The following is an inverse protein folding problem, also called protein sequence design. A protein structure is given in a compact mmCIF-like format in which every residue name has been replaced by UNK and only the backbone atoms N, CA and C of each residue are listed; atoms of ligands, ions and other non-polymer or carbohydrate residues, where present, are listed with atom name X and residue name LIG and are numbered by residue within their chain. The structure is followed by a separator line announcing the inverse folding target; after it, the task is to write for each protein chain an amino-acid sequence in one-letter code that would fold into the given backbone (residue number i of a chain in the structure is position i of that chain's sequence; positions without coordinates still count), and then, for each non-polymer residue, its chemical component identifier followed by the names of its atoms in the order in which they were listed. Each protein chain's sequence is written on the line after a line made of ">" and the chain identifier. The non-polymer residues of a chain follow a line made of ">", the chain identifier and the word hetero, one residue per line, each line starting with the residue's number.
data_IF_631993801491
#
_entry.id   IF_631993801491
#
_cell.length_a   1.000
_cell.length_b   1.000
_cell.length_c   1.000
_cell.angle_alpha   90.00
_cell.angle_beta   90.00
_cell.angle_gamma   90.00
#
_symmetry.space_group_name_H-M   'P 1'
#
loop_
_entity.id
_entity.type
_entity.pdbx_description
1 polymer ?
#
# COMPACT_ATOMS: atom_id res chain seq x y z
N UNK A 1 -17.07 33.06 -19.93
CA UNK A 1 -17.31 31.55 -20.10
C UNK A 1 -16.06 30.69 -19.05
N UNK A 2 -16.41 30.80 -17.80
CA UNK A 2 -15.38 30.74 -16.86
C UNK A 2 -16.19 28.62 -16.77
N UNK A 3 -15.22 28.03 -17.42
CA UNK A 3 -15.00 26.84 -17.05
C UNK A 3 -14.45 26.43 -15.94
N UNK A 4 -15.23 26.04 -14.82
CA UNK A 4 -15.46 25.41 -14.01
C UNK A 4 -15.04 23.78 -14.22
N UNK A 5 -13.90 23.59 -14.12
CA UNK A 5 -12.96 22.27 -14.44
C UNK A 5 -13.46 21.62 -12.89
N UNK A 6 -14.34 20.85 -13.08
CA UNK A 6 -15.13 19.99 -11.42
C UNK A 6 -13.74 19.34 -11.43
N UNK A 7 -13.08 19.66 -9.94
CA UNK A 7 -12.08 19.40 -9.36
C UNK A 7 -12.89 17.69 -8.92
N UNK A 8 -13.01 16.83 -9.69
CA UNK A 8 -13.28 15.37 -9.62
C UNK A 8 -12.66 14.65 -8.38
N UNK A 9 -11.33 14.43 -8.43
CA UNK A 9 -10.30 13.90 -7.38
C UNK A 9 -9.68 14.75 -7.59
N UNK A 10 -9.40 15.40 -5.85
CA UNK A 10 -7.75 15.74 -5.53
C UNK A 10 -7.21 14.98 -4.41
N UNK A 11 -6.23 14.29 -4.91
CA UNK A 11 -5.75 13.34 -4.19
C UNK A 11 -4.98 13.85 -2.94
N UNK A 12 -4.08 15.22 -3.22
CA UNK A 12 -2.86 15.95 -2.49
C UNK A 12 -4.31 16.47 -1.41
N UNK A 13 -5.46 16.50 -0.95
CA UNK A 13 -5.91 16.85 0.07
C UNK A 13 -6.40 15.96 0.75
N UNK A 14 -5.90 14.53 0.43
CA UNK A 14 -6.32 13.35 1.34
C UNK A 14 -5.37 13.48 2.64
N UNK A 15 -5.41 13.32 3.60
CA UNK A 15 -4.45 13.13 4.41
C UNK A 15 -4.57 11.46 5.11
N UNK A 16 -3.36 11.06 6.07
CA UNK A 16 -3.08 9.61 6.31
C UNK A 16 -4.30 9.48 7.36
N UNK A 17 -5.24 10.29 7.59
CA UNK A 17 -6.67 9.38 8.50
C UNK A 17 -6.70 10.84 9.19
N UNK A 18 -7.84 10.31 10.65
CA UNK A 18 -8.14 10.91 11.67
C UNK A 18 -7.81 9.74 12.90
N UNK A 19 -7.51 8.30 12.75
CA UNK A 19 -8.01 7.72 13.93
C UNK A 19 -6.27 6.85 13.95
N UNK A 20 -5.22 7.74 13.82
CA UNK A 20 -4.24 6.89 13.86
C UNK A 20 -3.65 6.87 14.93
N UNK A 21 -2.86 5.29 15.09
CA UNK A 21 -2.61 4.70 13.88
C UNK A 21 -3.82 3.09 13.60
N UNK A 22 -4.63 3.43 14.44
CA UNK A 22 -5.84 2.20 14.32
C UNK A 22 -6.86 2.44 12.99
N UNK A 23 -7.06 3.38 12.49
CA UNK A 23 -7.32 3.63 10.89
C UNK A 23 -6.57 4.28 10.03
N UNK A 24 -6.34 4.25 8.99
CA UNK A 24 -5.68 5.21 8.17
C UNK A 24 -6.28 5.02 6.42
N UNK A 25 -5.93 5.95 6.14
CA UNK A 25 -6.24 5.91 4.21
C UNK A 25 -5.86 5.25 3.53
N UNK A 26 -6.14 4.60 2.75
CA UNK A 26 -5.20 3.77 1.73
C UNK A 26 -5.47 4.57 0.65
N UNK A 27 -4.70 5.17 -0.36
CA UNK A 27 -5.05 5.33 -1.91
C UNK A 27 -4.69 3.89 -2.84
N UNK A 28 -5.67 3.51 -3.34
CA UNK A 28 -5.25 2.56 -4.29
C UNK A 28 -4.81 2.60 -5.62
N UNK A 29 -3.15 2.05 -5.97
CA UNK A 29 -2.92 2.34 -7.49
C UNK A 29 -3.16 1.70 -7.76
N UNK A 30 -2.97 -0.26 -7.70
CA UNK A 30 -2.73 -1.01 -8.01
C UNK A 30 -4.58 -2.13 -7.82
N UNK A 31 -5.33 -1.93 -8.33
CA UNK A 31 -6.31 -3.22 -8.27
C UNK A 31 -5.48 -4.83 -7.98
N UNK A 32 -6.13 -5.60 -7.13
CA UNK A 32 -6.20 -7.02 -6.96
C UNK A 32 -6.32 -7.45 -8.51
N UNK A 33 -5.21 -8.34 -8.67
CA UNK A 33 -5.38 -9.48 -9.76
C UNK A 33 -5.55 -8.74 -11.22
N UNK A 34 -5.31 -7.20 -11.44
CA UNK A 34 -5.20 -6.27 -12.46
C UNK A 34 -3.66 -7.25 -13.27
N UNK A 35 -3.88 -6.68 -14.72
CA UNK A 35 -2.87 -6.88 -15.52
C UNK A 35 -1.63 -6.42 -15.13
N UNK A 36 -0.21 -7.05 -15.45
CA UNK A 36 0.76 -6.62 -15.15
C UNK A 36 1.61 -5.26 -15.30
N UNK A 37 0.71 -3.97 -14.95
CA UNK A 37 1.13 -2.45 -14.96
C UNK A 37 0.99 -1.96 -13.84
N UNK A 38 2.48 -1.78 -13.40
CA UNK A 38 2.58 -0.39 -12.09
C UNK A 38 1.93 0.90 -12.48
N UNK A 39 1.34 1.34 -12.20
CA UNK A 39 0.43 2.60 -11.74
C UNK A 39 1.39 3.13 -10.66
N UNK A 40 1.65 4.73 -11.00
CA UNK A 40 2.01 5.14 -9.37
C UNK A 40 1.17 6.69 -9.53
N UNK A 41 0.62 7.38 -8.43
CA UNK A 41 0.01 9.02 -8.32
C UNK A 41 1.38 9.78 -8.00
N UNK A 42 1.38 10.57 -9.03
CA UNK A 42 2.23 11.51 -8.97
C UNK A 42 1.77 12.42 -8.23
N UNK A 43 2.98 12.82 -7.23
CA UNK A 43 2.85 13.60 -6.32
C UNK A 43 2.60 15.32 -7.10
N UNK A 44 3.39 15.75 -7.86
CA UNK A 44 3.21 17.05 -8.34
C UNK A 44 1.75 17.43 -8.70
N UNK A 45 0.74 15.99 -9.49
CA UNK A 45 -0.27 16.55 -10.47
C UNK A 45 -1.17 15.68 -9.82
N UNK A 46 -0.93 14.83 -8.82
CA UNK A 46 -2.24 13.77 -8.07
C UNK A 46 -2.48 12.99 -9.11
N UNK A 47 -1.77 12.80 -10.64
CA UNK A 47 -2.57 11.91 -11.61
C UNK A 47 -2.01 10.88 -11.53
N UNK A 48 -2.85 9.92 -11.89
CA UNK A 48 -2.09 7.93 -12.24
C UNK A 48 -1.53 8.20 -13.05
N UNK A 49 0.19 7.83 -13.17
CA UNK A 49 0.83 7.75 -14.84
C UNK A 49 0.91 6.00 -14.44
N UNK A 50 0.85 5.67 -15.53
CA UNK A 50 1.75 4.85 -16.38
C UNK A 50 3.55 4.48 -15.63
N UNK A 51 3.47 3.66 -14.96
CA UNK A 51 4.89 3.98 -14.14
C UNK A 51 5.71 2.89 -15.42
N UNK A 52 5.19 1.58 -15.23
CA UNK A 52 6.37 0.73 -16.15
C UNK A 52 5.21 -0.42 -16.18
N UNK A 53 5.64 -0.94 -17.27
CA UNK A 53 4.78 -2.54 -17.35
C UNK A 53 6.17 -3.28 -16.46
N UNK A 54 5.04 -3.95 -16.29
CA UNK A 54 6.00 -5.49 -14.88
C UNK A 54 6.23 -6.75 -15.79
N UNK A 55 7.62 -6.60 -15.93
CA UNK A 55 8.69 -7.84 -16.88
C UNK A 55 7.91 -9.17 -16.56
N UNK A 56 7.54 -9.32 -15.55
CA UNK A 56 6.89 -10.87 -15.43
C UNK A 56 5.00 -10.81 -15.40
N UNK A 57 4.72 -12.33 -15.63
CA UNK A 57 3.13 -12.58 -15.55
C UNK A 57 2.16 -12.69 -14.46
N UNK A 58 3.11 -12.48 -13.52
CA UNK A 58 2.49 -12.35 -11.91
C UNK A 58 1.71 -11.07 -12.05
N UNK A 59 0.52 -11.14 -11.05
CA UNK A 59 -0.55 -10.20 -10.92
C UNK A 59 -0.74 -9.76 -9.78
N UNK A 60 -0.39 -8.89 -8.92
CA UNK A 60 -0.70 -8.39 -7.87
C UNK A 60 -1.63 -9.04 -6.74
N UNK A 61 -1.11 -9.47 -6.08
CA UNK A 61 -2.49 -10.95 -5.51
C UNK A 61 -3.66 -9.98 -4.71
N UNK A 62 -3.34 -8.87 -4.16
CA UNK A 62 -4.18 -8.17 -3.38
C UNK A 62 -4.30 -6.67 -3.89
N UNK A 63 -5.06 -5.76 -3.89
CA UNK A 63 -5.09 -4.02 -4.04
C UNK A 63 -3.50 -3.75 -3.12
N UNK A 64 -2.99 -2.96 -4.12
CA UNK A 64 -1.73 -2.30 -3.51
C UNK A 64 -1.70 -0.77 -3.64
N UNK A 65 -1.63 -0.25 -2.42
CA UNK A 65 -1.47 1.57 -2.08
C UNK A 65 -0.72 2.10 -1.30
N UNK A 66 -0.55 3.49 -1.46
CA UNK A 66 0.11 3.48 -0.03
C UNK A 66 -0.82 4.69 1.22
N UNK A 67 0.04 5.16 2.28
CA UNK A 67 -0.73 6.02 2.97
C UNK A 67 -0.27 7.46 2.68
N UNK A 68 -1.31 8.57 2.35
CA UNK A 68 -0.92 9.53 1.79
C UNK A 68 -0.12 10.37 3.18
N UNK A 69 0.66 11.39 2.92
CA UNK A 69 1.50 11.80 4.17
C UNK A 69 2.86 11.12 4.53
N UNK A 70 2.77 10.13 4.05
CA UNK A 70 3.63 9.50 5.06
C UNK A 70 5.36 9.29 3.99
N UNK A 71 6.40 9.06 4.51
CA UNK A 71 7.76 8.14 4.17
C UNK A 71 8.17 7.57 4.82
N UNK A 72 8.06 6.07 3.91
CA UNK A 72 8.73 5.24 4.65
C UNK A 72 10.64 5.54 4.29
N UNK A 73 11.43 4.56 5.18
CA UNK A 73 13.12 4.64 5.24
C UNK A 73 13.23 4.44 3.97
N UNK A 74 12.87 4.25 2.98
CA UNK A 74 13.25 4.09 0.97
C UNK A 74 13.15 5.33 1.10
N UNK A 75 12.59 6.67 0.97
CA UNK A 75 11.94 7.61 0.88
C UNK A 75 10.66 7.83 0.03
N UNK A 76 9.98 6.69 -0.27
CA UNK A 76 8.58 6.67 -0.67
C UNK A 76 7.44 6.56 0.09
N UNK A 77 6.43 6.63 0.03
CA UNK A 77 5.05 6.73 0.91
C UNK A 77 4.83 5.26 1.47
N UNK A 78 4.58 5.23 2.45
CA UNK A 78 4.72 4.00 3.36
C UNK A 78 3.32 2.38 2.22
N UNK A 79 3.95 1.94 1.94
CA UNK A 79 2.92 0.89 0.73
C UNK A 79 2.52 0.16 1.85
N UNK A 80 0.93 -0.35 1.31
CA UNK A 80 -0.12 -1.07 1.79
C UNK A 80 -0.68 -2.49 0.87
N UNK A 81 -1.17 -3.43 1.44
CA UNK A 81 -1.62 -4.32 0.69
C UNK A 81 -3.07 -4.40 1.15
N UNK A 82 -4.10 -4.25 0.76
CA UNK A 82 -5.13 -4.61 0.93
C UNK A 82 -5.97 -5.86 0.75
N UNK A 83 -6.57 -5.96 1.42
CA UNK A 83 -7.12 -7.50 1.17
C UNK A 83 -8.40 -7.30 1.37
N UNK A 84 -9.27 -7.37 -0.19
CA UNK A 84 -10.77 -7.31 -0.18
C UNK A 84 -11.69 -8.19 -1.25
N UNK A 85 -12.62 -9.07 -0.49
CA UNK A 85 -12.82 -9.58 -2.21
C UNK A 85 -13.47 -9.26 -3.47
N UNK A 86 -13.22 -8.25 -3.87
CA UNK A 86 -13.46 -7.39 -4.69
C UNK A 86 -12.78 -6.86 -5.37
N UNK A 87 -12.28 -6.30 -6.50
CA UNK A 87 -10.88 -5.30 -6.78
C UNK A 87 -11.39 -3.91 -6.44
N UNK A 88 -10.75 -3.09 -5.68
CA UNK A 88 -10.69 -1.66 -5.38
C UNK A 88 -10.16 -0.78 -7.26
N UNK A 89 -11.10 0.67 -7.27
CA UNK A 89 -10.57 1.30 -8.38
C UNK A 89 -9.61 1.98 -8.43
N UNK A 90 -8.52 2.40 -9.26
CA UNK A 90 -7.61 2.90 -9.53
C UNK A 90 -7.73 4.26 -8.74
N UNK A 91 -7.07 5.02 -7.71
CA UNK A 91 -7.65 6.27 -7.47
C UNK A 91 -8.09 5.95 -6.39
N UNK A 92 -8.95 5.32 -6.17
CA UNK A 92 -9.65 5.26 -4.65
C UNK A 92 -9.56 5.67 -3.64
N UNK A 93 -9.86 6.13 -2.22
CA UNK A 93 -9.36 5.77 -1.03
C UNK A 93 -10.22 4.84 0.10
N UNK A 94 -9.47 3.95 0.33
CA UNK A 94 -10.19 3.02 1.25
C UNK A 94 -9.39 3.35 2.85
N UNK A 95 -10.46 3.26 3.72
CA UNK A 95 -10.09 4.10 5.31
C UNK A 95 -9.81 1.85 5.58
N UNK A 96 -8.44 1.64 5.98
CA UNK A 96 -7.92 0.91 6.91
C UNK A 96 -7.89 0.42 8.18
N UNK A 97 -7.73 -0.81 8.54
CA UNK A 97 -6.95 -0.69 9.79
C UNK A 97 -5.06 -2.29 9.39
N UNK A 98 -4.59 -2.05 10.19
CA UNK A 98 -3.73 -2.98 9.91
C UNK A 98 -3.72 -4.56 10.56
N UNK A 99 -3.34 -5.35 9.57
CA UNK A 99 -2.99 -6.81 10.50
C UNK A 99 -1.65 -7.20 10.67
N UNK A 100 -1.01 -6.50 10.10
CA UNK A 100 0.36 -6.72 10.26
C UNK A 100 1.77 -6.02 9.09
N UNK A 101 2.77 -6.69 9.08
CA UNK A 101 3.93 -5.79 8.02
C UNK A 101 4.78 -7.14 7.69
N UNK A 102 5.18 -7.25 6.87
CA UNK A 102 6.22 -7.80 5.97
C UNK A 102 7.08 -7.24 5.67
N UNK A 103 8.35 -7.95 6.36
CA UNK A 103 9.17 -6.76 6.41
C UNK A 103 10.58 -7.49 4.62
N UNK A 104 11.00 -6.24 4.20
CA UNK A 104 11.31 -6.66 2.98
C UNK A 104 12.80 -5.67 3.01
N UNK A 105 13.64 -6.39 2.16
CA UNK A 105 14.91 -5.83 1.85
C UNK A 105 15.12 -5.94 -0.10
N UNK A 106 14.86 -4.58 -0.71
CA UNK A 106 15.59 -4.70 -2.11
C UNK A 106 17.09 -3.57 -2.19
N UNK A 107 17.21 -3.45 -3.77
CA UNK A 107 18.46 -3.05 -4.02
C UNK A 107 18.89 -1.86 -3.43
N UNK A 108 17.34 -1.16 -3.06
CA UNK A 108 17.42 0.72 -2.42
C UNK A 108 17.24 0.77 -0.92
N UNK A 109 17.41 -0.79 -0.53
CA UNK A 109 17.34 -0.74 1.16
C UNK A 109 16.13 -1.52 1.66
N UNK A 110 15.62 -1.16 3.28
CA UNK A 110 14.67 -1.67 3.70
C UNK A 110 12.98 -0.91 2.62
N UNK A 111 12.19 -2.27 2.68
CA UNK A 111 10.98 -1.45 1.96
C UNK A 111 9.98 -2.57 2.57
N UNK A 112 9.59 -2.17 3.66
CA UNK A 112 8.34 -2.75 4.30
C UNK A 112 7.07 -3.30 3.60
N UNK A 113 6.13 -3.89 3.52
CA UNK A 113 4.88 -3.92 3.51
C UNK A 113 3.76 -4.13 4.40
N UNK A 114 2.80 -2.78 4.58
CA UNK A 114 1.95 -3.24 5.65
C UNK A 114 0.82 -4.08 4.81
N UNK A 115 -0.02 -5.24 5.54
CA UNK A 115 -0.79 -5.56 5.52
C UNK A 115 -2.16 -5.15 5.86
N UNK A 116 -3.34 -5.06 5.34
CA UNK A 116 -4.38 -4.10 6.05
C UNK A 116 -5.61 -4.78 5.22
N UNK A 117 -6.49 -4.76 6.53
CA UNK A 117 -8.27 -4.93 5.87
C UNK A 117 -9.54 -3.41 5.48
N UNK A 118 -10.09 -2.93 4.94
CA UNK A 118 -10.76 -2.22 5.41
C UNK A 118 -11.53 -2.26 6.82
N UNK A 119 -11.90 -1.61 7.11
CA UNK A 119 -12.71 -1.18 8.56
C UNK A 119 -14.08 -2.02 8.65
N UNK A 120 -14.11 -2.41 10.33
CA UNK A 120 -15.21 -3.11 10.03
C UNK A 120 -16.14 -2.30 9.44
N UNK A 121 -16.75 -0.96 9.32
CA UNK A 121 -17.87 -0.49 9.27
C UNK A 121 -18.17 -0.58 7.69
N UNK A 122 -17.12 -0.49 6.81
CA UNK A 122 -17.39 -0.82 5.60
C UNK A 122 -16.72 -2.38 4.36
N UNK A 123 -16.75 -3.32 5.49
CA UNK A 123 -16.33 -4.63 5.37
C UNK A 123 -16.56 -5.28 6.31
N UNK A 124 -18.07 -5.91 6.93
CA UNK A 124 -18.09 -6.66 8.34
C UNK A 124 -17.44 -7.60 8.31
N UNK A 125 -16.96 -8.82 6.65
CA UNK A 125 -16.60 -10.16 7.26
C UNK A 125 -15.52 -10.38 7.74
N UNK A 126 -14.81 -9.42 8.03
CA UNK A 126 -13.47 -9.45 8.33
C UNK A 126 -13.67 -9.29 10.10
N UNK A 127 -14.17 -8.80 10.86
CA UNK A 127 -14.39 -8.55 12.04
C UNK A 127 -13.34 -9.51 13.14
N UNK A 128 -13.52 -10.72 12.67
CA UNK A 128 -12.69 -11.52 13.47
C UNK A 128 -10.85 -11.98 13.14
N UNK A 129 -10.62 -11.31 12.16
CA UNK A 129 -9.48 -10.92 11.59
C UNK A 129 -8.56 -9.92 12.15
N UNK A 130 -7.89 -10.34 13.02
CA UNK A 130 -7.21 -8.81 13.89
C UNK A 130 -5.70 -9.03 13.73
N UNK A 131 -5.03 -10.09 13.31
CA UNK A 131 -3.34 -10.23 12.99
C UNK A 131 -3.50 -10.89 11.19
N UNK A 132 -2.24 -10.95 10.68
CA UNK A 132 -1.73 -11.84 9.63
C UNK A 132 -2.31 -13.19 9.91
N UNK A 133 -2.07 -13.52 10.75
CA UNK A 133 -2.38 -15.24 11.58
C UNK A 133 -3.56 -15.66 11.41
N UNK A 134 -4.27 -14.50 11.42
CA UNK A 134 -5.79 -15.22 11.45
C UNK A 134 -6.27 -15.31 9.80
N UNK A 135 -5.63 -15.05 8.89
CA UNK A 135 -5.41 -15.23 7.32
C UNK A 135 -5.29 -16.55 7.47
N UNK A 136 -5.96 -17.28 6.15
CA UNK A 136 -5.15 -18.22 5.84
C UNK A 136 -3.83 -18.50 5.39
N UNK A 137 -3.16 -19.62 5.76
CA UNK A 137 -1.74 -19.70 5.65
C UNK A 137 -1.37 -19.60 3.75
N UNK A 138 -2.22 -20.18 3.22
CA UNK A 138 -2.04 -19.96 1.47
C UNK A 138 -1.76 -18.43 1.30
N UNK A 139 -2.98 -17.74 1.63
CA UNK A 139 -2.93 -15.84 1.76
C UNK A 139 -1.54 -15.62 1.67
N UNK A 140 -1.38 -15.77 3.10
CA UNK A 140 0.38 -15.06 3.50
C UNK A 140 1.00 -15.80 2.62
N UNK A 141 1.21 -16.90 2.16
CA UNK A 141 2.51 -17.84 1.30
C UNK A 141 2.31 -16.98 0.34
N UNK A 142 1.12 -16.81 -0.83
CA UNK A 142 0.95 -16.11 -1.64
C UNK A 142 1.13 -14.96 -1.83
N UNK A 143 1.30 -14.22 -0.98
CA UNK A 143 1.72 -12.43 -0.77
C UNK A 143 3.10 -12.69 -1.37
N UNK A 144 4.04 -13.52 0.01
CA UNK A 144 5.34 -13.95 -0.01
C UNK A 144 6.39 -14.04 -1.33
N UNK A 145 5.65 -14.71 -1.87
CA UNK A 145 6.09 -15.55 -3.23
C UNK A 145 5.77 -14.22 -4.50
N UNK A 146 4.33 -13.87 -4.31
CA UNK A 146 4.88 -12.52 -5.45
C UNK A 146 5.80 -11.75 -5.06
N UNK A 147 5.89 -10.94 -3.76
CA UNK A 147 7.33 -10.21 -3.41
C UNK A 147 8.63 -11.33 -3.95
N UNK A 148 8.94 -12.01 -3.65
CA UNK A 148 9.85 -12.82 -4.18
C UNK A 148 10.47 -12.95 -4.94
N UNK A 149 9.89 -13.07 -6.03
CA UNK A 149 9.48 -13.38 -7.64
C UNK A 149 9.25 -11.71 -8.76
N UNK A 150 8.59 -11.50 -8.11
CA UNK A 150 7.99 -10.27 -9.15
C UNK A 150 9.10 -9.34 -9.75
N UNK A 151 10.28 -9.55 -9.40
CA UNK A 151 11.27 -8.30 -9.64
C UNK A 151 12.57 -9.67 -10.49
N UNK A 152 12.50 -11.09 -10.52
CA UNK A 152 13.12 -11.94 -11.09
C UNK A 152 13.56 -11.80 -12.58
N UNK A 153 12.92 -10.76 -13.51
CA UNK A 153 13.29 -10.80 -14.83
C UNK A 153 13.96 -8.97 -14.69
N UNK A 154 13.80 -8.10 -14.05
CA UNK A 154 14.54 -7.19 -14.04
C UNK A 154 16.05 -7.15 -13.66
N UNK A 155 16.67 -7.21 -14.74
CA UNK A 155 17.90 -6.89 -14.17
C UNK A 155 18.59 -6.13 -13.40
N UNK A 156 19.82 -6.85 -12.75
CA UNK A 156 20.22 -5.79 -11.12
C UNK A 156 19.02 -5.44 -10.00
N UNK A 157 17.91 -5.98 -10.05
CA UNK A 157 17.27 -5.74 -9.07
C UNK A 157 17.19 -7.87 -8.59
N UNK A 158 16.73 -7.44 -7.21
CA UNK A 158 16.28 -8.39 -6.45
C UNK A 158 15.31 -8.48 -5.34
N UNK A 159 15.01 -9.01 -4.33
CA UNK A 159 14.14 -8.58 -3.54
C UNK A 159 14.89 -9.99 -2.35
N UNK A 160 14.83 -9.69 -0.97
CA UNK A 160 14.53 -10.47 -0.21
C UNK A 160 13.50 -10.08 1.03
N UNK A 161 12.96 -11.20 0.93
CA UNK A 161 11.48 -11.43 2.18
C UNK A 161 11.87 -12.09 3.62
N UNK A 162 11.52 -11.27 4.45
CA UNK A 162 11.68 -11.42 5.65
C UNK A 162 10.28 -11.89 6.44
N UNK A 163 10.45 -11.86 7.55
CA UNK A 163 9.40 -12.25 8.62
C UNK A 163 7.89 -11.42 8.36
N UNK A 164 7.04 -12.06 8.87
CA UNK A 164 5.74 -11.38 9.25
C UNK A 164 5.70 -10.86 10.54
N UNK A 165 5.29 -9.63 10.82
CA UNK A 165 5.08 -8.89 11.95
C UNK A 165 3.65 -8.65 12.28
N UNK A 166 3.37 -8.64 13.71
CA UNK A 166 2.04 -8.37 14.09
C UNK A 166 1.88 -6.57 13.77
N UNK A 167 0.64 -6.29 14.19
CA UNK A 167 -0.14 -5.23 14.63
C UNK A 167 0.44 -3.98 14.99
N UNK A 168 1.51 -4.59 16.20
CA UNK A 168 2.12 -3.33 16.46
C UNK A 168 3.18 -2.91 16.02
N UNK A 169 4.08 -3.45 15.42
CA UNK A 169 5.23 -3.23 14.39
C UNK A 169 4.28 -2.21 13.33
N UNK A 170 3.52 -2.85 12.66
CA UNK A 170 2.44 -2.05 11.62
C UNK A 170 2.11 -0.70 12.07
N UNK A 171 2.04 -0.44 13.16
CA UNK A 171 1.45 0.84 13.92
C UNK A 171 2.71 1.89 14.44
N UNK A 172 4.04 1.06 14.33
CA UNK A 172 5.30 1.93 14.51
C UNK A 172 5.42 2.39 13.15
N UNK A 173 5.18 1.67 12.05
CA UNK A 173 6.09 2.22 11.05
C UNK A 173 5.02 3.13 10.38
N UNK A 174 3.67 3.23 10.48
CA UNK A 174 2.36 3.99 10.51
C UNK A 174 2.99 5.50 10.97
N UNK A 175 3.36 5.38 12.44
CA UNK A 175 3.45 6.79 12.97
C UNK A 175 4.88 7.25 12.74
N UNK A 176 6.17 6.65 12.34
CA UNK A 176 7.42 6.94 11.81
C UNK A 176 7.29 7.20 10.47
N UNK A 177 6.45 6.97 9.60
CA UNK A 177 6.22 7.31 8.51
C UNK A 177 5.31 8.25 8.22
N UNK A 178 4.39 8.87 9.37
CA UNK A 178 3.79 10.15 9.32
C UNK A 178 4.67 11.65 10.26
N UNK A 179 5.52 11.23 10.62
CA UNK A 179 6.59 12.06 11.62
C UNK A 179 7.63 12.17 10.24
N UNK A 180 8.06 11.61 9.64
CA UNK A 180 9.10 11.42 8.11
C UNK A 180 8.38 12.26 7.07
N UNK A 181 7.15 12.34 7.36
CA UNK A 181 6.51 13.06 5.93
C UNK A 181 6.39 14.37 6.30
N UNK A 182 6.10 15.10 8.10
CA UNK A 182 5.73 16.17 8.64
C UNK A 182 6.70 16.73 8.35
N UNK A 183 8.56 16.31 8.53
CA UNK A 183 9.77 16.55 8.62
C UNK A 183 9.98 16.98 7.16
N UNK A 184 9.63 16.21 6.06
CA UNK A 184 9.88 16.42 4.39
C UNK A 184 9.03 17.77 4.28
N UNK A 185 7.73 18.20 4.79
CA UNK A 185 7.03 19.16 4.23
C UNK A 185 7.55 20.94 5.38
N UNK A 186 8.28 20.59 6.32
CA UNK A 186 8.94 21.71 6.81
C UNK A 186 10.00 22.24 6.38
N UNK A 187 10.51 21.30 5.24
CA UNK A 187 12.28 21.65 5.05
C UNK A 187 12.01 22.19 3.70
#
# INVERSE_FOLDING_TARGET
>A
NSFHRQEIMNLDRVGPGKKLPEEFNVIIEIPMNSDPVKYEVDEETGALFVDRFVATNMRYPHNYGYIPETIAEDGDPVDVLVITPYPLVHGCVVRCRALGLLNMEDEGGGDAKLLAVPIDKLLATNKNVKTADDLNPLVLAQIKHFFEHYKDLEPGKWVKVGAWEGPEAAAKEILAGIERGKAHKSA
#
